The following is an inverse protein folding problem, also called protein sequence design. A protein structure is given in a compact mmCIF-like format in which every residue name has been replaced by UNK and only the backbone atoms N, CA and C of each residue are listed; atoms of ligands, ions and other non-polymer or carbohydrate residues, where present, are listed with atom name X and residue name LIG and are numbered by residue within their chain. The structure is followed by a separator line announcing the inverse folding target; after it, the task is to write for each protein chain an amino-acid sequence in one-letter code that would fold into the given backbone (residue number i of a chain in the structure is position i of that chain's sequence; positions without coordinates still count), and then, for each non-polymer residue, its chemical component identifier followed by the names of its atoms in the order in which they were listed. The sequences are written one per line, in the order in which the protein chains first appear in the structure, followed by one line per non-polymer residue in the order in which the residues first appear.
data_IF_045257225035
#
_entry.id   IF_045257225035
#
_cell.length_a   1.000
_cell.length_b   1.000
_cell.length_c   1.000
_cell.angle_alpha   90.00
_cell.angle_beta   90.00
_cell.angle_gamma   90.00
#
_symmetry.space_group_name_H-M   'P 1'
#
loop_
_entity.id
_entity.type
_entity.pdbx_description
1 polymer ?
#
# COMPACT_ATOMS: atom_id res chain seq x y z
N UNK A 1 53.38 -17.70 -2.15
CA UNK A 1 52.59 -17.19 -0.81
C UNK A 1 51.41 -16.73 -1.52
N UNK A 2 50.53 -18.01 -1.62
CA UNK A 2 49.18 -17.76 -1.62
C UNK A 2 48.19 -17.18 -1.01
N UNK A 3 47.55 -16.54 -1.58
CA UNK A 3 46.36 -15.53 -0.77
C UNK A 3 45.31 -16.33 -0.23
N UNK A 4 44.37 -16.49 0.66
CA UNK A 4 43.60 -17.42 1.29
C UNK A 4 42.28 -16.72 0.31
N UNK A 5 41.77 -17.51 -1.38
CA UNK A 5 40.47 -17.04 -1.80
C UNK A 5 39.74 -17.58 -0.89
N UNK A 6 39.49 -17.92 -0.34
CA UNK A 6 38.37 -18.87 0.55
C UNK A 6 37.46 -17.65 1.37
N UNK A 7 38.13 -16.63 2.25
CA UNK A 7 37.95 -15.93 3.10
C UNK A 7 36.95 -14.79 2.11
N UNK A 8 37.57 -14.12 0.94
CA UNK A 8 37.00 -13.37 0.76
C UNK A 8 35.32 -13.76 -0.04
N UNK A 9 35.90 -15.24 -0.65
CA UNK A 9 33.99 -15.16 -0.85
C UNK A 9 33.24 -15.68 0.16
N UNK A 10 33.62 -15.64 1.46
CA UNK A 10 32.48 -15.93 2.60
C UNK A 10 32.12 -14.90 3.12
N UNK A 11 32.90 -13.77 3.23
CA UNK A 11 32.55 -12.38 3.56
C UNK A 11 31.14 -11.35 2.48
N UNK A 12 31.99 -11.97 1.23
CA UNK A 12 30.69 -11.22 -0.16
C UNK A 12 29.66 -11.96 -0.15
N UNK A 13 29.92 -13.54 -0.05
CA UNK A 13 27.98 -14.02 0.42
C UNK A 13 27.62 -13.87 1.05
N UNK A 14 28.37 -13.35 2.54
CA UNK A 14 27.60 -12.99 3.72
C UNK A 14 26.99 -11.84 3.65
N UNK A 15 27.51 -10.55 3.12
CA UNK A 15 27.06 -9.51 2.84
C UNK A 15 25.99 -9.42 1.95
N UNK A 16 25.58 -9.95 0.93
CA UNK A 16 24.66 -10.67 0.15
C UNK A 16 23.98 -10.76 0.47
N UNK A 17 23.92 -11.72 1.59
CA UNK A 17 22.93 -12.78 2.43
C UNK A 17 22.01 -11.57 3.17
N UNK A 18 22.91 -10.52 3.98
CA UNK A 18 22.53 -9.66 4.93
C UNK A 18 21.90 -8.27 4.04
N UNK A 19 22.02 -8.18 2.79
CA UNK A 19 21.41 -7.29 1.79
C UNK A 19 20.08 -7.70 1.20
N UNK A 20 20.26 -9.09 1.07
CA UNK A 20 19.15 -9.85 0.28
C UNK A 20 17.74 -9.48 1.50
N UNK A 21 18.08 -9.81 3.05
CA UNK A 21 17.42 -10.22 4.27
C UNK A 21 17.03 -8.55 4.48
N UNK A 22 17.75 -7.71 4.19
CA UNK A 22 17.37 -6.28 4.96
C UNK A 22 16.12 -5.71 3.81
N UNK A 23 16.30 -5.89 2.19
CA UNK A 23 15.70 -5.45 1.41
C UNK A 23 14.51 -6.16 1.53
N UNK A 24 14.12 -7.40 1.77
CA UNK A 24 13.04 -7.85 1.91
C UNK A 24 12.27 -7.61 3.22
N UNK A 25 12.73 -7.21 4.34
CA UNK A 25 12.41 -6.56 5.74
C UNK A 25 12.13 -5.22 5.15
N UNK A 26 12.97 -4.39 4.76
CA UNK A 26 12.34 -3.33 4.43
C UNK A 26 10.95 -2.74 3.36
N UNK A 27 10.78 -4.08 2.21
CA UNK A 27 9.65 -3.96 1.42
C UNK A 27 8.38 -4.36 2.03
N UNK A 28 8.65 -4.96 2.92
CA UNK A 28 7.52 -5.74 3.88
C UNK A 28 6.98 -5.03 4.68
N UNK A 29 7.65 -4.08 5.54
CA UNK A 29 7.71 -3.27 6.60
C UNK A 29 7.16 -1.81 6.18
N UNK A 30 7.79 -1.10 4.92
CA UNK A 30 7.15 -0.28 4.36
C UNK A 30 5.46 -0.29 3.82
N UNK A 31 5.11 -1.21 3.12
CA UNK A 31 3.76 -1.51 2.40
C UNK A 31 3.13 -1.74 4.02
N UNK A 32 3.39 -2.56 4.76
CA UNK A 32 2.28 -2.73 6.10
C UNK A 32 2.14 -1.05 6.81
N UNK A 33 3.25 -0.83 7.06
CA UNK A 33 3.17 0.71 7.79
C UNK A 33 2.45 1.60 6.72
N UNK A 34 2.75 1.98 5.31
CA UNK A 34 2.10 2.54 4.64
C UNK A 34 0.31 1.98 4.65
N UNK A 35 0.30 0.74 5.05
CA UNK A 35 -1.20 0.43 4.60
C UNK A 35 -2.35 0.56 6.27
N UNK A 36 -1.01 0.52 7.67
CA UNK A 36 -1.28 0.87 8.73
C UNK A 36 -1.90 2.48 9.18
N UNK A 37 -0.95 3.03 8.27
CA UNK A 37 -1.25 4.93 8.54
C UNK A 37 -2.76 5.20 7.64
N UNK A 38 -2.98 3.97 6.16
CA UNK A 38 -4.03 4.72 5.84
C UNK A 38 -5.13 4.51 6.53
N UNK A 39 -5.22 2.74 6.72
CA UNK A 39 -6.07 2.49 7.58
C UNK A 39 -6.62 3.41 9.10
N UNK A 40 -5.65 3.80 9.87
CA UNK A 40 -5.36 4.76 11.00
C UNK A 40 -6.04 6.10 10.18
N UNK A 41 -5.97 6.55 9.22
CA UNK A 41 -6.11 8.12 8.51
C UNK A 41 -7.91 7.80 7.92
N UNK A 42 -8.29 6.82 7.15
CA UNK A 42 -9.06 6.37 7.14
C UNK A 42 -10.65 6.42 8.49
N UNK A 43 -9.98 5.88 9.38
CA UNK A 43 -10.81 5.15 10.71
C UNK A 43 -10.48 6.62 11.25
N UNK A 44 -9.86 7.27 11.19
CA UNK A 44 -9.63 8.83 12.39
C UNK A 44 -10.55 9.92 11.65
N UNK A 45 -10.93 9.58 10.40
CA UNK A 45 -11.74 10.81 9.44
C UNK A 45 -13.04 10.41 10.19
N UNK A 46 -13.39 9.00 10.31
CA UNK A 46 -14.55 8.42 9.82
C UNK A 46 -14.99 8.92 11.78
N UNK A 47 -14.39 8.52 12.56
CA UNK A 47 -14.42 8.61 14.03
C UNK A 47 -14.32 10.12 14.60
N UNK A 48 -14.35 11.26 13.20
CA UNK A 48 -14.84 12.70 13.15
C UNK A 48 -13.81 13.01 13.93
N UNK A 49 -12.29 12.39 13.72
CA UNK A 49 -11.32 13.57 13.61
C UNK A 49 -10.52 14.21 12.57
N UNK A 50 -10.19 15.49 12.71
CA UNK A 50 -10.01 16.27 11.90
C UNK A 50 -8.64 17.04 12.47
N UNK A 51 -7.51 17.55 11.80
CA UNK A 51 -6.78 18.28 11.20
C UNK A 51 -5.41 17.98 11.15
N UNK A 52 -4.54 18.37 11.58
CA UNK A 52 -2.83 18.20 10.98
C UNK A 52 -2.13 16.93 11.16
N UNK A 53 -2.61 16.20 12.24
CA UNK A 53 -1.89 15.14 12.72
C UNK A 53 -2.64 13.95 11.56
N UNK A 54 -3.76 13.97 11.00
CA UNK A 54 -3.88 12.96 10.30
C UNK A 54 -3.76 13.34 9.01
N UNK A 55 -3.35 14.63 8.18
CA UNK A 55 -2.79 14.78 7.13
C UNK A 55 -1.30 14.57 6.96
N UNK A 56 -0.44 14.73 8.19
CA UNK A 56 0.68 13.82 8.58
C UNK A 56 0.72 13.19 8.14
N UNK A 57 -0.10 11.76 8.62
CA UNK A 57 -0.22 10.28 9.08
C UNK A 57 -0.23 9.88 7.51
N UNK A 58 -1.83 10.64 6.82
CA UNK A 58 -1.67 10.35 5.63
C UNK A 58 -0.86 10.61 4.47
N UNK A 59 0.31 11.21 4.95
CA UNK A 59 1.73 12.08 3.67
C UNK A 59 2.55 10.82 4.05
N UNK A 60 2.93 10.61 5.09
CA UNK A 60 3.69 9.59 5.77
C UNK A 60 3.42 8.13 5.45
N UNK A 61 2.65 8.07 5.49
CA UNK A 61 1.61 6.17 4.70
C UNK A 61 2.21 6.52 3.17
N UNK A 62 1.55 7.68 2.34
CA UNK A 62 1.97 7.90 1.02
C UNK A 62 3.81 7.60 0.44
N UNK A 63 4.29 8.44 1.64
CA UNK A 63 6.25 8.48 1.32
C UNK A 63 6.25 7.20 1.79
N UNK A 64 5.80 6.14 2.73
CA UNK A 64 6.40 4.79 3.05
C UNK A 64 5.83 3.67 1.95
N UNK A 65 4.68 4.42 1.03
CA UNK A 65 4.62 3.25 -0.29
C UNK A 65 5.45 3.51 -1.38
N UNK A 66 6.12 5.16 -1.17
CA UNK A 66 7.21 5.22 -2.27
C UNK A 66 8.34 4.31 -2.11
N UNK A 67 8.54 4.68 -0.40
CA UNK A 67 10.06 3.97 -0.41
C UNK A 67 9.10 2.08 -0.83
N UNK A 68 8.75 1.91 -0.52
CA UNK A 68 7.81 0.27 -1.12
C UNK A 68 8.48 -0.02 -2.23
N UNK A 69 7.93 1.05 -2.70
CA UNK A 69 7.86 0.78 -4.52
C UNK A 69 9.99 1.05 -5.26
N UNK A 70 10.22 1.92 -4.56
CA UNK A 70 11.77 2.19 -4.48
C UNK A 70 12.67 0.62 -4.45
N UNK A 71 12.30 0.63 -2.94
CA UNK A 71 12.79 -0.82 -2.32
C UNK A 71 12.32 -2.07 -3.42
N UNK A 72 11.43 -1.93 -3.84
CA UNK A 72 11.11 -3.23 -4.70
C UNK A 72 11.82 -2.66 -5.85
N UNK A 73 11.84 -2.28 -6.39
CA UNK A 73 12.27 -1.82 -7.89
C UNK A 73 14.05 -2.22 -7.72
N UNK A 74 14.94 -1.58 -6.42
CA UNK A 74 16.49 -1.31 -6.60
C UNK A 74 16.58 -2.79 -6.05
N UNK A 75 15.98 -3.62 -5.30
CA UNK A 75 16.39 -4.85 -4.70
C UNK A 75 15.51 -5.87 -5.26
N UNK A 76 14.60 -6.01 -5.94
CA UNK A 76 14.08 -7.27 -6.51
C UNK A 76 14.15 -7.40 -8.17
N UNK A 77 13.67 -6.25 -8.46
CA UNK A 77 13.01 -5.94 -10.08
C UNK A 77 14.57 -5.12 -10.91
N UNK A 78 16.19 -5.12 -9.83
CA UNK A 78 17.28 -4.42 -10.91
C UNK A 78 16.30 -3.26 -11.49
N UNK A 79 15.93 -2.37 -11.08
CA UNK A 79 15.05 -1.06 -11.91
C UNK A 79 14.51 -1.49 -13.01
N UNK A 80 14.59 -2.75 -13.43
CA UNK A 80 13.87 -3.45 -14.95
C UNK A 80 12.27 -3.35 -15.17
N UNK A 81 11.62 -2.42 -15.28
CA UNK A 81 10.26 -2.51 -15.77
C UNK A 81 9.83 -3.90 -16.38
N UNK A 82 10.34 -3.97 -17.29
CA UNK A 82 9.83 -5.90 -17.66
C UNK A 82 10.20 -6.96 -17.07
N UNK A 83 11.22 -6.63 -15.98
CA UNK A 83 11.59 -7.70 -14.72
C UNK A 83 10.08 -7.39 -13.66
N UNK A 84 9.94 -6.57 -13.57
CA UNK A 84 8.71 -6.47 -12.53
C UNK A 84 7.07 -6.86 -13.52
N UNK A 85 7.22 -6.70 -14.36
CA UNK A 85 5.96 -7.52 -15.33
C UNK A 85 5.93 -8.71 -15.29
N UNK A 86 6.97 -9.33 -15.59
CA UNK A 86 7.09 -10.83 -15.34
C UNK A 86 6.97 -11.37 -13.95
N UNK A 87 7.79 -10.93 -13.14
CA UNK A 87 7.37 -11.19 -11.81
C UNK A 87 5.97 -11.62 -11.47
N UNK A 88 5.31 -10.12 -11.31
CA UNK A 88 4.04 -10.15 -11.49
C UNK A 88 3.05 -10.85 -11.83
N UNK A 89 3.12 -11.04 -13.12
CA UNK A 89 2.78 -12.10 -14.32
C UNK A 89 2.98 -13.86 -13.45
N UNK A 90 3.93 -14.24 -13.06
CA UNK A 90 4.17 -15.15 -12.45
C UNK A 90 3.20 -15.59 -11.19
N UNK A 91 3.14 -14.15 -10.35
CA UNK A 91 2.82 -14.71 -8.98
C UNK A 91 1.29 -14.79 -9.31
N UNK A 92 0.72 -13.65 -10.32
CA UNK A 92 -0.79 -13.90 -10.20
C UNK A 92 -1.24 -15.00 -10.99
N UNK A 93 -0.04 -15.87 -11.99
CA UNK A 93 -0.39 -17.18 -12.34
C UNK A 93 -0.52 -17.86 -11.17
N UNK A 94 0.52 -17.62 -10.32
CA UNK A 94 0.38 -18.88 -9.38
C UNK A 94 -1.10 -18.62 -8.23
N UNK A 95 -1.14 -17.55 -8.03
CA UNK A 95 -2.23 -17.38 -6.68
C UNK A 95 -3.57 -16.89 -7.24
N UNK A 96 -3.84 -16.83 -8.91
CA UNK A 96 -5.07 -16.66 -9.51
C UNK A 96 -5.53 -17.51 -10.37
N UNK A 97 -4.64 -18.33 -10.78
CA UNK A 97 -4.34 -19.05 -12.33
C UNK A 97 -4.10 -18.39 -13.59
N UNK A 98 -4.24 -17.17 -13.70
CA UNK A 98 -4.22 -16.28 -14.60
C UNK A 98 -2.53 -15.31 -14.43
N UNK A 99 -1.86 -15.47 -15.74
CA UNK A 99 -0.85 -14.91 -15.87
C UNK A 99 -0.96 -12.90 -16.10
N UNK A 100 -1.37 -12.59 -14.88
CA UNK A 100 -1.63 -11.28 -15.51
C UNK A 100 -0.38 -9.80 -14.72
N UNK A 101 0.30 -9.25 -15.50
CA UNK A 101 1.44 -9.09 -15.07
C UNK A 101 0.80 -7.04 -14.93
N UNK A 102 0.40 -6.74 -15.69
CA UNK A 102 -0.46 -5.47 -16.00
C UNK A 102 -1.02 -5.10 -14.69
N UNK A 103 -1.39 -5.84 -13.31
CA UNK A 103 -1.36 -5.49 -12.22
C UNK A 103 -0.61 -4.00 -11.75
N UNK A 104 0.48 -4.21 -11.73
CA UNK A 104 1.95 -3.55 -11.87
C UNK A 104 1.48 -2.05 -12.39
N UNK A 105 0.39 -1.74 -13.17
CA UNK A 105 -0.18 -0.32 -13.55
C UNK A 105 -1.06 -0.20 -12.51
N UNK A 106 -1.88 -0.94 -11.78
CA UNK A 106 -2.89 0.01 -10.98
C UNK A 106 -2.08 0.19 -9.70
N UNK A 107 -0.98 0.00 -9.19
CA UNK A 107 0.26 -0.37 -8.29
C UNK A 107 0.59 1.03 -8.44
N UNK A 108 0.67 1.53 -10.01
CA UNK A 108 1.22 3.19 -10.08
C UNK A 108 0.38 3.84 -10.21
N UNK A 109 -1.09 3.82 -10.05
CA UNK A 109 -1.81 4.39 -10.48
C UNK A 109 -2.34 4.73 -9.16
N UNK A 110 -2.31 3.72 -8.15
CA UNK A 110 -2.76 4.53 -6.65
C UNK A 110 -1.45 4.76 -6.01
N UNK A 111 -0.07 4.63 -6.22
CA UNK A 111 0.68 5.59 -5.68
C UNK A 111 0.77 7.01 -6.04
N UNK A 112 0.33 7.79 -7.72
CA UNK A 112 0.18 9.10 -7.76
C UNK A 112 -0.79 9.24 -7.22
N UNK A 113 -1.85 8.46 -7.36
CA UNK A 113 -3.70 8.94 -6.86
C UNK A 113 -3.29 9.59 -5.64
N UNK A 114 -2.88 8.31 -4.40
CA UNK A 114 -2.19 8.79 -3.17
C UNK A 114 -1.42 10.17 -2.89
N UNK A 115 -0.36 10.29 -3.97
CA UNK A 115 0.90 11.72 -4.10
C UNK A 115 -0.18 13.14 -4.18
N UNK A 116 -1.29 12.20 -5.22
CA UNK A 116 -1.71 13.75 -5.75
C UNK A 116 -3.04 13.92 -4.87
N UNK A 117 -3.92 13.18 -3.95
CA UNK A 117 -4.84 13.56 -2.83
C UNK A 117 -3.89 14.57 -1.62
N UNK A 118 -3.14 13.72 -1.05
CA UNK A 118 -2.48 14.37 -0.42
C UNK A 118 -1.61 15.56 -0.57
N UNK A 119 -1.30 15.91 -1.67
CA UNK A 119 -0.95 17.05 -2.62
C UNK A 119 -1.82 18.20 -2.53
N UNK A 120 -2.72 17.54 -2.81
CA UNK A 120 -4.26 18.46 -2.53
C UNK A 120 -4.76 19.15 -1.26
N UNK A 121 -4.79 18.19 -0.38
CA UNK A 121 -4.72 18.15 1.01
C UNK A 121 -4.25 19.58 1.42
N UNK A 122 -2.88 19.34 1.34
CA UNK A 122 -1.54 20.43 1.71
C UNK A 122 -1.83 21.49 0.84
N UNK A 123 -1.96 21.89 -0.04
CA UNK A 123 -2.72 22.62 -1.06
C UNK A 123 -3.50 23.63 -0.82
N UNK A 124 -4.30 23.18 -0.68
CA UNK A 124 -5.68 23.64 -0.33
C UNK A 124 -7.12 22.60 0.65
N UNK A 125 -6.64 23.01 1.91
CA UNK A 125 -7.63 22.22 3.00
C UNK A 125 -8.93 22.71 2.83
N UNK A 126 -9.21 23.73 2.23
CA UNK A 126 -10.68 24.26 2.21
C UNK A 126 -11.75 23.44 0.61
N UNK A 127 -10.46 23.42 -0.19
CA UNK A 127 -11.07 23.07 -1.37
C UNK A 127 -10.98 21.50 -1.15
N UNK A 128 -10.49 20.78 -0.79
CA UNK A 128 -10.01 19.29 0.01
C UNK A 128 -11.49 18.80 0.41
N UNK A 129 -11.51 19.36 1.71
CA UNK A 129 -12.63 19.50 3.03
C UNK A 129 -13.95 19.69 1.90
N UNK A 130 -14.20 20.27 1.08
CA UNK A 130 -15.32 20.48 0.07
C UNK A 130 -15.63 19.50 -0.88
N UNK A 131 -14.67 18.36 -1.11
CA UNK A 131 -14.74 17.55 -2.60
C UNK A 131 -16.17 16.86 -2.58
N UNK A 132 -16.14 16.47 -3.83
CA UNK A 132 -17.65 16.06 -4.06
C UNK A 132 -17.69 14.61 -3.50
N UNK A 133 -18.88 13.82 -3.30
CA UNK A 133 -18.46 12.60 -2.25
C UNK A 133 -18.68 11.12 -3.09
N UNK A 134 -18.98 11.26 -4.68
CA UNK A 134 -18.42 10.53 -5.51
C UNK A 134 -16.97 10.22 -5.70
N UNK A 135 -16.33 11.33 -5.91
CA UNK A 135 -14.78 11.32 -5.53
C UNK A 135 -14.21 10.77 -4.66
N UNK A 136 -14.53 11.61 -3.32
CA UNK A 136 -14.03 10.89 -2.06
C UNK A 136 -14.76 9.22 -1.90
N UNK A 137 -15.81 8.77 -2.39
CA UNK A 137 -15.86 7.25 -2.10
C UNK A 137 -15.26 6.40 -3.57
N UNK A 138 -15.27 6.98 -4.12
CA UNK A 138 -14.04 6.52 -5.50
C UNK A 138 -12.61 6.28 -5.84
N UNK A 139 -12.25 7.74 -4.77
CA UNK A 139 -10.57 7.72 -4.54
C UNK A 139 -10.68 6.34 -3.17
N UNK A 140 -11.76 6.56 -2.41
CA UNK A 140 -11.28 5.61 -1.21
C UNK A 140 -11.44 3.95 -1.58
N UNK A 141 -12.43 4.15 -2.58
CA UNK A 141 -12.57 2.62 -2.48
C UNK A 141 -11.58 1.98 -3.76
N UNK A 142 -11.32 3.12 -4.53
CA UNK A 142 -9.80 2.21 -5.18
C UNK A 142 -8.48 2.07 -4.39
N UNK A 143 -8.53 2.86 -3.45
CA UNK A 143 -7.15 2.72 -1.90
C UNK A 143 -7.80 1.24 -1.93
N UNK A 144 -8.78 1.00 -1.00
CA UNK A 144 -9.41 0.22 -0.28
C UNK A 144 -8.72 -1.26 -0.86
N UNK A 145 -9.72 -1.50 -2.15
CA UNK A 145 -9.36 -2.47 -3.33
C UNK A 145 -7.77 -2.68 -3.54
N UNK A 146 -6.76 -1.83 -4.06
CA UNK A 146 -5.40 -2.12 -4.32
C UNK A 146 -4.64 -2.37 -2.66
N UNK A 147 -5.03 -1.65 -1.49
CA UNK A 147 -4.61 -2.38 -0.59
C UNK A 147 -5.16 -3.97 -0.20
N UNK A 148 -6.95 -4.26 0.04
CA UNK A 148 -7.07 -5.49 -0.12
C UNK A 148 -6.55 -6.89 -0.78
N UNK A 149 -6.36 -6.57 -2.11
CA UNK A 149 -5.65 -7.18 -3.35
C UNK A 149 -4.32 -7.58 -2.63
N UNK A 150 -2.97 -6.81 -2.38
CA UNK A 150 -1.97 -6.45 -1.73
C UNK A 150 -2.06 -7.22 -0.62
N UNK A 151 -2.38 -6.83 0.60
CA UNK A 151 -2.70 -7.27 1.87
C UNK A 151 -3.27 -8.83 2.30
N UNK A 152 -4.45 -9.23 1.29
CA UNK A 152 -5.14 -10.46 1.16
C UNK A 152 -5.03 -11.45 0.28
N UNK A 153 -4.18 -11.09 -0.74
CA UNK A 153 -4.20 -11.84 -2.09
C UNK A 153 -2.71 -11.93 -2.07
N UNK A 154 -2.04 -11.06 -2.05
CA UNK A 154 -0.58 -11.31 -2.42
C UNK A 154 0.11 -11.69 -1.36
N UNK A 155 -0.33 -10.91 -0.20
CA UNK A 155 0.47 -12.00 1.05
C UNK A 155 -0.11 -13.19 2.17
N UNK A 156 1.01 -13.77 2.17
CA UNK A 156 0.63 -15.22 2.85
C UNK A 156 0.99 -15.29 4.03
N UNK A 157 0.19 -16.12 5.13
CA UNK A 157 0.20 -16.17 6.55
C UNK A 157 -0.17 -15.29 7.60
N UNK A 158 0.05 -14.86 8.66
CA UNK A 158 -0.56 -14.16 9.66
C UNK A 158 -1.50 -13.05 9.32
N UNK A 159 -0.26 -11.99 8.57
CA UNK A 159 -0.67 -10.56 8.21
C UNK A 159 -1.58 -10.73 7.26
N UNK A 160 -2.45 -11.66 6.61
CA UNK A 160 -3.41 -11.66 5.28
C UNK A 160 -4.81 -11.94 6.58
N UNK A 161 -4.81 -12.51 7.76
CA UNK A 161 -5.57 -12.24 8.71
C UNK A 161 -5.65 -11.00 9.00
N UNK A 162 -4.70 -10.18 9.65
CA UNK A 162 -4.94 -9.15 10.35
C UNK A 162 -5.67 -7.61 8.83
N UNK A 163 -4.88 -8.27 8.05
CA UNK A 163 -5.60 -7.60 6.23
C UNK A 163 -7.04 -7.62 6.13
N UNK A 164 -7.95 -8.79 6.23
CA UNK A 164 -8.80 -9.37 6.63
C UNK A 164 -9.36 -8.57 7.84
N UNK A 165 -9.15 -8.51 8.69
CA UNK A 165 -10.01 -8.25 9.89
C UNK A 165 -10.07 -6.74 9.85
N UNK A 166 -8.84 -5.93 9.45
CA UNK A 166 -8.78 -4.13 9.17
C UNK A 166 -10.05 -4.03 8.07
N UNK A 167 -10.02 -4.58 6.91
CA UNK A 167 -10.81 -4.26 5.55
C UNK A 167 -12.27 -4.80 6.19
N UNK A 168 -12.28 -5.56 7.15
CA UNK A 168 -13.78 -5.92 7.94
C UNK A 168 -14.13 -4.62 8.88
N UNK A 169 -13.19 -4.48 9.55
CA UNK A 169 -13.76 -3.53 10.46
C UNK A 169 -14.18 -1.97 9.78
N UNK A 170 -12.80 -1.44 8.71
CA UNK A 170 -13.57 -0.48 7.96
C UNK A 170 -14.85 -0.77 7.03
N UNK A 171 -14.76 -1.43 6.65
CA UNK A 171 -16.45 -1.95 5.72
C UNK A 171 -17.43 -1.76 6.83
N UNK A 172 -17.48 -2.64 7.84
CA UNK A 172 -18.62 -2.71 9.03
C UNK A 172 -18.69 -1.22 9.26
N UNK A 173 -17.65 -0.41 10.06
CA UNK A 173 -17.92 1.12 9.49
C UNK A 173 -18.48 2.37 8.85
N UNK A 174 -18.46 1.64 8.00
CA UNK A 174 -18.91 2.37 6.49
C UNK A 174 -20.55 2.21 6.58
N UNK A 175 -20.57 0.53 6.56
CA UNK A 175 -21.87 0.11 6.39
C UNK A 175 -22.85 0.56 7.35
N UNK A 176 -22.74 0.22 8.83
CA UNK A 176 -23.27 0.84 9.91
C UNK A 176 -23.40 2.49 9.67
N UNK A 177 -22.58 3.07 9.35
CA UNK A 177 -23.23 4.93 8.90
C UNK A 177 -23.66 5.14 7.73
N UNK A 178 -24.32 4.09 6.61
CA UNK A 178 -24.81 4.10 5.47
C UNK A 178 -26.76 3.76 6.37
N UNK A 179 -26.53 3.24 7.21
CA UNK A 179 -27.79 2.94 8.11
C UNK A 179 -28.06 3.65 8.70
N UNK A 180 -27.12 4.56 9.46
CA UNK A 180 -27.89 5.76 10.57
C UNK A 180 -27.80 6.77 9.48
N UNK A 181 -28.14 7.04 8.65
CA UNK A 181 -29.07 7.64 7.57
C UNK A 181 -30.47 7.34 7.29
N UNK A 182 -31.37 8.01 8.20
CA UNK A 182 -32.71 8.00 7.84
C UNK A 182 -33.23 8.35 6.37
N UNK A 183 -34.05 7.69 5.93
CA UNK A 183 -34.58 7.87 4.71
C UNK A 183 -35.53 8.85 5.08
N UNK A 184 -35.33 10.41 5.32
CA UNK A 184 -35.84 11.33 4.86
C UNK A 184 -36.20 11.03 3.17
N UNK A 185 -37.55 10.59 2.98
CA UNK A 185 -38.35 10.49 2.21
C UNK A 185 -39.79 11.07 3.06
N UNK A 186 -39.47 12.52 1.93
CA UNK A 186 -40.79 12.98 2.33
C UNK A 186 -40.67 13.87 0.88
N UNK A 187 -42.07 13.38 0.71
CA UNK A 187 -43.17 13.96 -0.74
C UNK A 187 -42.84 13.22 -2.23
#
# INVERSE_FOLDING_TARGET
MSLPQHSLTDTAVAAEITSMSAGATLISASVRLALLCYAATVAGRMLGFRGQRLRCLWTVGCLLFIVHVAAAFHYVHNWSHQAAIRTTAAETRQLLGVAFGEGLWFSYAFVLLWLADAIWWWSSANSYLRRPRWLNLGLHGYLLFIAFNGAVIFEAGPTRLFGVFITTVLLLIVALRFRSRPHTDSR
#
